data_IF_612150502268
#
_entry.id   IF_612150502268
#
_cell.length_a   1.000
_cell.length_b   1.000
_cell.length_c   1.000
_cell.angle_alpha   90.00
_cell.angle_beta   90.00
_cell.angle_gamma   90.00
#
_symmetry.space_group_name_H-M   'P 1'
#
loop_
_entity.id
_entity.type
_entity.pdbx_description
1 polymer ?
#
# COMPACT_ATOMS: atom_id res chain seq x y z
N UNK A 1 -31.33 11.81 -38.33
CA UNK A 1 -30.90 11.49 -36.60
C UNK A 1 -29.72 10.71 -36.31
N UNK A 2 -29.44 9.82 -36.91
CA UNK A 2 -27.82 9.26 -36.71
C UNK A 2 -26.97 9.86 -36.79
N UNK A 3 -26.63 10.54 -37.70
CA UNK A 3 -24.97 11.48 -38.34
C UNK A 3 -24.74 12.39 -36.68
N UNK A 4 -25.85 12.68 -36.29
CA UNK A 4 -26.20 13.65 -35.08
C UNK A 4 -25.49 13.15 -33.68
N UNK A 5 -25.93 11.56 -33.50
CA UNK A 5 -25.57 11.40 -32.36
C UNK A 5 -24.23 10.63 -31.87
N UNK A 6 -23.87 10.08 -33.77
CA UNK A 6 -22.35 9.86 -33.55
C UNK A 6 -21.70 10.95 -33.64
N UNK A 7 -21.85 12.25 -33.94
CA UNK A 7 -21.03 13.80 -33.98
C UNK A 7 -20.76 13.76 -32.38
N UNK A 8 -21.69 13.70 -31.25
CA UNK A 8 -21.93 14.06 -29.98
C UNK A 8 -20.93 13.10 -29.36
N UNK A 9 -21.39 11.62 -29.63
CA UNK A 9 -20.59 10.57 -28.72
C UNK A 9 -18.54 10.90 -29.39
N UNK A 10 -18.57 11.07 -30.75
CA UNK A 10 -17.04 11.75 -31.08
C UNK A 10 -16.60 12.29 -30.32
N UNK A 11 -17.27 13.51 -29.97
CA UNK A 11 -17.07 15.07 -29.51
C UNK A 11 -17.06 14.32 -27.91
N UNK A 12 -17.45 13.76 -27.29
CA UNK A 12 -17.30 13.29 -26.17
C UNK A 12 -16.30 12.34 -25.37
N UNK A 13 -16.00 11.34 -26.56
CA UNK A 13 -15.11 10.76 -27.07
C UNK A 13 -13.77 11.30 -26.53
N UNK A 14 -13.39 12.44 -27.73
CA UNK A 14 -12.58 13.22 -28.01
C UNK A 14 -11.94 13.87 -26.31
N UNK A 15 -13.05 14.52 -26.00
CA UNK A 15 -12.99 15.33 -24.73
C UNK A 15 -12.56 14.69 -23.35
N UNK A 16 -13.07 12.81 -23.58
CA UNK A 16 -12.18 12.11 -22.44
C UNK A 16 -11.24 12.18 -22.98
N UNK A 17 -10.61 11.94 -23.84
CA UNK A 17 -9.31 11.31 -24.39
C UNK A 17 -8.26 12.50 -24.32
N UNK A 18 -9.02 13.98 -24.64
CA UNK A 18 -8.32 14.98 -24.54
C UNK A 18 -8.03 15.43 -22.95
N UNK A 19 -8.73 15.21 -21.66
CA UNK A 19 -8.99 14.98 -20.86
C UNK A 19 -7.80 14.18 -19.63
N UNK A 20 -7.84 13.24 -20.77
CA UNK A 20 -6.55 11.88 -20.08
C UNK A 20 -5.49 12.42 -20.86
N UNK A 21 -4.93 12.77 -21.79
CA UNK A 21 -4.10 12.89 -22.67
C UNK A 21 -3.60 14.65 -21.95
N UNK A 22 -4.30 15.36 -21.45
CA UNK A 22 -4.24 16.38 -20.95
C UNK A 22 -3.77 16.10 -19.27
N UNK A 23 -4.40 15.15 -18.96
CA UNK A 23 -4.24 14.72 -17.66
C UNK A 23 -2.36 14.25 -17.49
N UNK A 24 -2.17 13.04 -18.21
CA UNK A 24 -1.00 12.55 -18.73
C UNK A 24 0.36 14.02 -19.18
N UNK A 25 0.06 14.45 -19.78
CA UNK A 25 1.10 15.99 -19.86
C UNK A 25 1.11 16.90 -18.44
N UNK A 26 -0.19 16.80 -17.93
CA UNK A 26 0.39 17.25 -16.02
C UNK A 26 0.77 16.62 -15.57
N UNK A 27 0.75 15.08 -15.46
CA UNK A 27 1.57 14.55 -14.79
C UNK A 27 2.68 14.65 -15.35
N UNK A 28 3.20 14.21 -16.61
CA UNK A 28 4.83 14.54 -16.90
C UNK A 28 5.30 15.56 -16.96
N UNK A 29 4.54 16.73 -16.88
CA UNK A 29 5.33 18.34 -16.27
C UNK A 29 5.62 18.10 -15.17
N UNK A 30 4.73 17.35 -13.85
CA UNK A 30 4.98 17.40 -12.76
C UNK A 30 6.14 16.57 -12.41
N UNK A 31 5.89 15.16 -13.12
CA UNK A 31 7.27 14.08 -13.11
C UNK A 31 9.02 15.31 -13.71
N UNK A 32 8.86 16.13 -14.62
CA UNK A 32 9.93 17.19 -15.04
C UNK A 32 10.17 18.17 -13.86
N UNK A 33 8.75 18.62 -13.31
CA UNK A 33 9.39 19.31 -11.85
C UNK A 33 10.51 18.85 -10.71
N UNK A 34 9.98 18.04 -10.80
CA UNK A 34 10.56 17.26 -9.73
C UNK A 34 12.13 16.75 -9.83
N UNK A 35 12.05 16.25 -11.27
CA UNK A 35 13.50 16.22 -11.87
C UNK A 35 14.73 17.52 -11.61
N UNK A 36 14.00 18.51 -11.69
CA UNK A 36 15.17 19.78 -11.75
C UNK A 36 15.63 20.33 -9.94
N UNK A 37 14.94 19.54 -9.24
CA UNK A 37 14.98 19.99 -7.83
C UNK A 37 16.20 19.04 -7.27
N UNK A 38 16.88 17.92 -7.78
CA UNK A 38 17.01 16.86 -7.22
C UNK A 38 19.34 17.03 -7.17
N UNK A 39 19.28 17.95 -8.88
CA UNK A 39 20.55 18.30 -8.93
C UNK A 39 21.72 19.09 -8.13
N UNK A 40 21.51 19.40 -6.83
CA UNK A 40 21.74 20.18 -5.80
C UNK A 40 22.52 19.91 -4.65
N UNK A 41 23.28 18.64 -4.74
CA UNK A 41 23.77 18.49 -3.27
C UNK A 41 25.31 17.35 -3.96
N UNK A 42 26.58 17.75 -3.56
CA UNK A 42 27.84 17.31 -3.70
C UNK A 42 27.83 17.08 -1.84
N UNK A 43 28.36 16.11 -1.57
CA UNK A 43 29.13 16.33 -0.47
C UNK A 43 30.39 14.54 -0.66
N UNK A 44 31.59 15.23 0.01
CA UNK A 44 32.88 15.00 0.11
C UNK A 44 32.71 13.53 0.33
N UNK A 45 34.02 12.62 0.48
CA UNK A 45 34.41 11.42 0.81
C UNK A 45 35.08 11.59 2.34
N UNK A 46 35.03 10.95 2.88
CA UNK A 46 36.11 10.46 4.02
C UNK A 46 36.46 9.09 4.48
N UNK A 47 37.06 8.48 4.84
CA UNK A 47 38.21 7.00 5.03
C UNK A 47 37.50 6.13 5.68
N UNK A 48 37.48 4.85 5.61
CA UNK A 48 37.25 3.83 6.25
C UNK A 48 38.75 3.55 7.58
N UNK A 49 37.89 2.80 8.61
CA UNK A 49 38.84 1.84 9.06
C UNK A 49 37.89 1.25 9.59
N UNK A 50 38.36 -0.72 9.68
CA UNK A 50 37.67 -1.43 10.57
C UNK A 50 37.77 -1.01 11.91
N UNK A 51 37.15 -1.77 13.05
CA UNK A 51 37.45 -2.67 13.84
C UNK A 51 36.25 -3.28 14.40
N UNK A 52 36.78 -4.84 15.01
CA UNK A 52 35.93 -6.09 15.21
C UNK A 52 36.13 -5.65 16.70
N UNK A 53 34.51 -5.74 17.12
CA UNK A 53 34.10 -5.72 18.74
C UNK A 53 32.73 -5.97 19.10
N UNK A 54 32.31 -7.02 19.43
CA UNK A 54 31.07 -7.62 19.74
C UNK A 54 30.49 -6.29 20.59
N UNK A 55 29.61 -6.38 20.35
CA UNK A 55 28.58 -5.80 21.11
C UNK A 55 27.63 -6.27 22.06
N UNK A 56 27.39 -5.87 23.28
CA UNK A 56 26.15 -6.51 23.74
C UNK A 56 24.80 -6.15 23.47
N UNK A 57 23.57 -6.91 23.55
CA UNK A 57 22.24 -6.80 23.35
C UNK A 57 22.03 -5.77 24.49
N UNK A 58 22.15 -4.55 24.16
CA UNK A 58 21.80 -2.93 24.83
C UNK A 58 20.50 -2.63 24.09
N UNK A 59 19.26 -3.25 24.87
CA UNK A 59 18.14 -2.76 24.34
C UNK A 59 18.47 -1.26 23.67
N UNK A 60 17.63 -0.85 22.54
CA UNK A 60 17.49 -0.23 21.62
C UNK A 60 16.22 1.12 23.05
N UNK A 61 17.15 2.59 23.17
CA UNK A 61 16.13 3.78 23.37
C UNK A 61 15.29 3.47 22.83
N UNK A 62 13.64 3.72 23.31
CA UNK A 62 12.54 3.73 22.76
C UNK A 62 12.74 5.18 21.77
N UNK A 63 13.09 4.88 20.53
CA UNK A 63 13.14 5.72 19.19
C UNK A 63 11.69 6.46 19.09
N UNK A 64 11.36 7.12 19.06
CA UNK A 64 10.14 7.71 18.56
C UNK A 64 9.39 7.24 17.29
N UNK A 65 9.26 6.38 17.48
CA UNK A 65 8.45 5.96 16.02
C UNK A 65 7.33 6.94 15.12
N UNK A 66 8.10 7.21 13.74
CA UNK A 66 7.58 8.37 12.96
C UNK A 66 5.80 7.67 13.17
N UNK A 67 4.76 7.75 13.84
CA UNK A 67 3.19 7.40 13.58
C UNK A 67 2.71 8.28 13.73
N UNK A 68 2.55 9.02 12.55
CA UNK A 68 1.30 10.36 12.24
C UNK A 68 -0.10 9.93 12.04
N UNK A 69 -0.40 10.93 12.83
CA UNK A 69 -2.08 11.10 12.44
C UNK A 69 -2.34 11.73 11.56
N UNK A 70 -3.71 11.78 10.57
CA UNK A 70 -4.12 12.92 9.99
C UNK A 70 -3.60 14.59 10.29
N UNK A 71 -3.70 14.77 11.16
CA UNK A 71 -3.85 16.41 11.89
C UNK A 71 -2.32 16.46 11.43
N UNK A 72 -1.06 15.38 11.91
CA UNK A 72 0.29 15.39 11.93
C UNK A 72 0.67 15.65 10.48
N UNK A 73 0.24 15.00 9.57
CA UNK A 73 0.13 15.05 8.04
C UNK A 73 -0.34 16.32 7.64
N UNK A 74 -1.51 16.46 7.63
CA UNK A 74 -1.80 17.73 7.54
C UNK A 74 -1.35 19.29 7.92
N UNK A 75 -0.64 19.21 9.15
CA UNK A 75 0.17 20.27 9.97
C UNK A 75 1.59 20.21 9.82
N UNK A 76 2.28 19.30 9.13
CA UNK A 76 3.65 19.01 8.98
C UNK A 76 4.34 19.14 7.56
N UNK A 77 3.53 18.69 6.35
CA UNK A 77 3.91 18.60 5.07
C UNK A 77 2.55 19.57 4.20
N UNK A 78 2.93 20.16 3.55
CA UNK A 78 2.80 21.52 2.86
C UNK A 78 2.08 21.04 1.06
N UNK A 79 1.69 21.23 0.38
CA UNK A 79 1.18 20.93 -1.02
C UNK A 79 2.43 20.94 -1.91
N UNK A 80 3.66 21.75 -1.11
CA UNK A 80 5.03 22.27 -1.71
C UNK A 80 5.97 20.69 -1.89
N UNK A 81 5.41 19.81 -0.32
CA UNK A 81 6.43 18.66 0.00
C UNK A 81 5.89 17.61 -1.26
N UNK A 82 6.66 16.55 -1.15
CA UNK A 82 6.37 15.71 -2.15
C UNK A 82 5.31 14.27 -1.15
N UNK A 83 5.56 14.77 0.55
CA UNK A 83 4.47 13.83 1.15
C UNK A 83 3.38 14.50 1.02
N UNK A 84 3.27 15.77 1.39
CA UNK A 84 1.65 16.63 1.07
C UNK A 84 1.50 16.28 -0.25
N UNK A 85 1.78 16.22 -1.31
CA UNK A 85 1.34 15.80 -2.53
C UNK A 85 1.18 14.22 -2.64
N UNK A 86 1.87 13.47 -2.32
CA UNK A 86 1.56 12.14 -1.93
C UNK A 86 0.40 11.52 -1.44
N UNK A 87 -0.23 12.30 -0.06
CA UNK A 87 -0.98 12.39 0.87
C UNK A 87 -2.51 13.25 0.40
N UNK A 88 -2.19 13.60 -0.45
CA UNK A 88 -3.49 14.58 -1.08
C UNK A 88 -3.92 13.62 -2.29
N UNK A 89 -3.08 13.12 -2.86
CA UNK A 89 -3.48 11.72 -4.40
C UNK A 89 -4.05 10.54 -3.47
N UNK A 90 -3.22 10.39 -2.47
CA UNK A 90 -3.72 9.22 -1.45
C UNK A 90 -5.03 9.54 -0.60
N UNK A 91 -5.62 10.63 -0.17
CA UNK A 91 -6.92 11.49 0.35
C UNK A 91 -7.76 11.61 -0.74
N UNK A 92 -7.34 12.39 -2.18
CA UNK A 92 -8.09 12.43 -3.01
C UNK A 92 -9.20 11.00 -4.10
N UNK A 93 -8.18 9.72 -3.72
CA UNK A 93 -8.09 8.80 -4.28
C UNK A 93 -9.14 7.54 -3.84
N UNK A 94 -8.92 7.61 -2.23
CA UNK A 94 -9.93 6.74 -1.27
C UNK A 94 -11.44 7.65 -1.26
N UNK A 95 -11.43 8.79 -1.21
CA UNK A 95 -12.73 9.74 -1.57
C UNK A 95 -13.34 9.92 -2.54
N UNK A 96 -12.80 9.76 -3.76
CA UNK A 96 -13.58 9.68 -4.61
C UNK A 96 -14.78 8.81 -4.95
N UNK A 97 -15.91 10.35 -4.71
CA UNK A 97 -17.19 9.67 -4.83
C UNK A 97 -18.12 10.70 -5.71
N UNK A 98 -18.75 10.39 -7.17
CA UNK A 98 -19.71 11.22 -7.46
C UNK A 98 -19.58 10.90 -9.38
N UNK A 99 -20.49 11.97 -9.91
CA UNK A 99 -21.40 11.88 -11.01
C UNK A 99 -19.62 12.37 -12.05
N UNK A 100 -19.19 11.24 -12.28
CA UNK A 100 -17.76 11.16 -13.45
C UNK A 100 -16.55 10.49 -12.87
N UNK A 101 -16.73 10.19 -11.45
CA UNK A 101 -15.77 9.70 -10.81
C UNK A 101 -15.96 8.17 -10.24
N UNK A 102 -15.46 7.06 -10.17
CA UNK A 102 -15.92 5.53 -9.71
C UNK A 102 -15.06 5.51 -8.53
N UNK A 103 -16.04 5.28 -7.67
CA UNK A 103 -16.20 5.01 -6.24
C UNK A 103 -14.97 4.08 -5.32
N UNK A 104 -13.48 4.63 -4.67
CA UNK A 104 -12.99 3.59 -4.30
C UNK A 104 -13.69 2.63 -4.15
N UNK A 105 -12.81 0.99 -4.29
CA UNK A 105 -13.94 -0.17 -4.48
C UNK A 105 -13.25 -0.67 -2.36
N UNK A 106 -12.14 -0.26 -2.04
CA UNK A 106 -12.38 -0.30 -0.62
C UNK A 106 -12.91 0.54 0.77
N UNK A 107 -14.45 0.62 0.61
CA UNK A 107 -15.16 1.24 1.69
C UNK A 107 -14.84 1.57 3.17
N UNK A 108 -14.01 0.42 3.73
CA UNK A 108 -13.28 0.57 5.07
C UNK A 108 -12.11 1.55 5.09
N UNK A 109 -11.11 1.62 4.42
CA UNK A 109 -10.51 2.76 4.25
C UNK A 109 -10.65 4.03 3.87
N UNK A 110 -12.23 4.36 2.86
CA UNK A 110 -13.03 5.37 3.58
C UNK A 110 -13.53 5.49 4.40
N UNK A 111 -13.88 4.61 5.16
CA UNK A 111 -14.52 4.73 6.59
C UNK A 111 -13.63 5.03 7.75
N UNK A 112 -12.41 4.51 7.99
CA UNK A 112 -11.04 4.38 8.39
C UNK A 112 -10.49 6.11 8.78
N UNK A 113 -10.39 6.34 7.26
CA UNK A 113 -9.80 7.57 6.76
C UNK A 113 -10.62 8.90 7.64
N UNK A 114 -11.72 8.66 7.16
CA UNK A 114 -12.92 9.88 7.67
C UNK A 114 -13.16 10.14 8.96
N UNK A 115 -12.68 8.83 9.89
CA UNK A 115 -12.72 8.77 11.44
C UNK A 115 -11.86 9.41 11.78
N UNK A 116 -11.09 9.61 10.76
CA UNK A 116 -9.58 9.69 11.42
C UNK A 116 -8.48 8.43 12.36
N UNK A 117 -8.55 7.24 11.77
CA UNK A 117 -8.62 6.24 12.60
C UNK A 117 -7.20 5.87 11.93
N UNK A 118 -7.06 5.76 10.78
CA UNK A 118 -5.18 5.79 10.09
C UNK A 118 -4.30 6.55 11.15
N UNK A 119 -3.53 5.76 10.16
CA UNK A 119 -1.45 6.20 10.83
C UNK A 119 -1.18 6.26 9.73
N UNK A 120 -0.14 7.24 9.21
CA UNK A 120 1.06 7.22 8.09
C UNK A 120 2.52 7.30 8.99
N UNK A 121 3.18 7.07 8.24
CA UNK A 121 4.35 6.46 7.85
C UNK A 121 4.97 6.69 6.27
N UNK A 122 6.03 7.51 6.46
CA UNK A 122 6.67 8.21 5.40
C UNK A 122 7.96 7.84 4.77
N UNK A 123 8.35 6.80 3.82
CA UNK A 123 10.13 6.10 3.51
C UNK A 123 10.84 7.16 2.85
N UNK A 124 12.15 7.48 3.44
CA UNK A 124 13.01 7.83 2.74
C UNK A 124 13.47 7.48 1.17
N UNK A 125 12.84 6.76 0.44
CA UNK A 125 13.12 6.40 -0.69
C UNK A 125 11.91 5.60 -1.30
N UNK A 126 11.48 4.95 -2.48
CA UNK A 126 10.62 4.98 -3.64
C UNK A 126 10.67 3.08 -3.07
N UNK A 127 11.25 2.70 -2.20
CA UNK A 127 11.82 1.01 -2.04
C UNK A 127 11.51 0.74 -0.60
N UNK A 128 10.67 -0.14 -0.50
CA UNK A 128 10.30 -0.56 0.36
C UNK A 128 11.29 -1.72 1.83
N UNK A 129 11.88 -1.63 0.77
CA UNK A 129 13.13 -3.24 1.55
C UNK A 129 14.36 -2.64 1.85
N UNK A 130 14.39 -1.52 1.33
CA UNK A 130 16.26 -0.41 2.26
C UNK A 130 15.98 -0.72 3.58
N UNK A 131 16.70 -0.62 4.48
CA UNK A 131 17.62 -1.13 5.47
C UNK A 131 16.97 0.05 6.69
N UNK A 132 17.02 0.84 5.99
CA UNK A 132 16.29 2.63 6.35
C UNK A 132 15.02 2.49 6.95
N UNK A 133 14.61 2.03 5.37
CA UNK A 133 12.85 2.02 5.44
C UNK A 133 12.42 0.60 6.21
N UNK A 134 13.11 -0.18 6.39
CA UNK A 134 12.38 -1.57 7.15
C UNK A 134 12.71 -1.24 8.77
N UNK A 135 13.58 -0.64 8.99
CA UNK A 135 13.71 -0.38 10.69
C UNK A 135 12.57 0.54 10.90
N UNK A 136 12.65 1.95 10.02
CA UNK A 136 11.59 2.83 10.43
C UNK A 136 10.13 2.09 10.34
N UNK A 137 9.77 1.60 9.14
CA UNK A 137 8.32 0.92 9.54
C UNK A 137 8.18 -0.38 10.48
N UNK A 138 9.24 -1.04 11.11
CA UNK A 138 9.18 -2.36 12.10
C UNK A 138 8.66 -1.56 13.33
N UNK A 139 9.46 -0.21 13.58
CA UNK A 139 9.25 0.71 14.80
C UNK A 139 7.76 0.92 14.73
N UNK A 140 7.17 1.66 14.04
CA UNK A 140 6.19 2.58 13.57
C UNK A 140 4.70 1.12 13.93
N UNK A 141 4.90 0.00 12.93
CA UNK A 141 4.06 -1.35 13.09
C UNK A 141 4.04 -1.62 14.02
N UNK A 142 5.17 -1.85 15.52
CA UNK A 142 5.18 -2.27 16.67
C UNK A 142 3.85 -1.59 17.32
N UNK A 143 4.33 -0.14 17.71
CA UNK A 143 3.52 0.92 17.91
C UNK A 143 2.06 0.94 17.37
N UNK A 144 2.19 0.90 16.15
CA UNK A 144 0.52 1.24 15.28
C UNK A 144 -0.05 0.12 16.08
N UNK A 145 0.37 -1.53 16.31
CA UNK A 145 -0.41 -2.90 16.61
C UNK A 145 -0.57 -2.48 17.94
N UNK A 146 0.09 -2.48 18.76
CA UNK A 146 0.21 -1.40 20.51
C UNK A 146 -1.36 -0.84 20.64
N UNK A 147 -1.43 0.22 19.68
CA UNK A 147 -2.22 0.87 19.74
C UNK A 147 -3.61 0.59 19.22
N UNK A 148 -3.72 -0.38 18.43
CA UNK A 148 -4.70 -0.50 17.30
C UNK A 148 -6.12 -0.44 17.52
N UNK A 149 -6.01 -1.64 18.68
CA UNK A 149 -7.77 -1.91 19.49
C UNK A 149 -7.85 -0.59 20.05
N UNK A 150 -7.32 0.58 20.25
CA UNK A 150 -7.91 1.76 21.13
C UNK A 150 -8.07 2.70 20.04
N UNK A 151 -8.16 2.09 18.18
CA UNK A 151 -8.22 3.40 17.00
C UNK A 151 -10.08 2.55 17.08
N UNK A 152 -10.40 3.33 15.93
CA UNK A 152 -11.63 2.90 15.36
C UNK A 152 -11.67 1.54 14.43
N UNK A 153 -12.40 1.19 14.24
CA UNK A 153 -12.65 -0.50 13.63
C UNK A 153 -12.23 -0.65 12.60
N UNK A 154 -11.97 0.37 11.86
CA UNK A 154 -11.42 0.42 10.36
C UNK A 154 -10.19 1.34 10.02
N UNK A 155 -9.20 0.70 11.15
CA UNK A 155 -7.98 1.45 11.12
C UNK A 155 -7.17 1.02 10.32
N UNK A 156 -6.09 1.70 10.18
CA UNK A 156 -4.57 0.95 8.79
C UNK A 156 -3.42 1.91 8.95
N UNK A 157 -2.83 1.21 9.15
CA UNK A 157 -0.99 1.73 8.40
C UNK A 157 -0.93 2.06 7.64
N UNK A 158 -0.99 3.39 6.93
CA UNK A 158 -0.62 3.65 5.62
C UNK A 158 0.65 4.03 5.34
N UNK A 159 1.68 3.74 4.40
CA UNK A 159 2.86 3.39 4.44
C UNK A 159 3.25 4.22 3.18
N UNK A 160 4.09 4.96 2.81
CA UNK A 160 3.84 5.92 1.88
C UNK A 160 5.03 6.49 1.15
N UNK A 161 5.31 5.92 0.05
CA UNK A 161 6.82 5.48 -0.57
C UNK A 161 7.34 6.95 -0.96
N UNK A 162 8.20 7.80 -0.88
CA UNK A 162 8.84 8.57 -1.86
C UNK A 162 8.60 8.94 -3.26
N UNK A 163 8.44 9.60 -4.04
CA UNK A 163 8.52 9.60 -5.68
C UNK A 163 9.42 8.70 -6.28
N UNK A 164 9.31 7.82 -6.70
CA UNK A 164 10.22 7.04 -7.72
C UNK A 164 11.35 7.75 -8.76
N UNK A 165 12.50 8.15 -8.63
CA UNK A 165 13.17 8.20 -9.46
C UNK A 165 13.01 7.80 -11.32
N UNK A 166 12.93 6.19 -11.21
CA UNK A 166 13.10 5.62 -12.29
C UNK A 166 11.91 4.74 -11.84
N UNK A 167 11.36 4.59 -13.27
CA UNK A 167 9.71 3.76 -13.36
C UNK A 167 10.28 2.50 -12.88
N UNK A 168 9.54 1.96 -12.61
CA UNK A 168 9.43 -0.10 -11.76
C UNK A 168 8.16 -0.64 -12.76
N UNK A 169 8.55 -1.69 -13.29
CA UNK A 169 7.58 -2.53 -13.04
C UNK A 169 6.55 -3.13 -12.26
N UNK A 170 5.16 -3.69 -11.96
CA UNK A 170 4.71 -3.92 -11.06
C UNK A 170 5.34 -5.32 -10.06
N UNK A 171 6.16 -6.08 -11.29
CA UNK A 171 6.93 -7.36 -10.64
C UNK A 171 8.13 -6.77 -10.21
N UNK A 172 8.40 -5.69 -10.07
CA UNK A 172 9.94 -4.62 -9.56
C UNK A 172 9.05 -4.74 -8.11
N UNK A 173 8.18 -3.62 -7.71
CA UNK A 173 7.24 -3.70 -6.90
C UNK A 173 6.87 -4.74 -6.17
N UNK A 174 6.62 -5.55 -6.65
CA UNK A 174 6.41 -6.63 -5.81
C UNK A 174 7.40 -7.78 -5.06
N UNK A 175 8.40 -7.31 -5.67
CA UNK A 175 9.69 -8.09 -5.21
C UNK A 175 10.02 -7.50 -4.17
N UNK A 176 9.88 -5.71 -4.33
CA UNK A 176 10.89 -4.92 -3.08
C UNK A 176 9.75 -5.00 -1.41
N UNK A 177 8.39 -4.99 -2.00
CA UNK A 177 7.46 -5.37 -0.98
C UNK A 177 7.42 -6.63 -0.26
N UNK A 178 7.90 -7.83 -0.99
CA UNK A 178 8.38 -9.33 -0.23
C UNK A 178 9.65 -9.09 0.78
N UNK A 179 10.48 -8.50 -0.42
CA UNK A 179 11.39 -8.45 0.54
C UNK A 179 11.68 -7.33 2.01
N UNK A 180 10.39 -6.53 1.89
CA UNK A 180 10.56 -5.17 2.73
C UNK A 180 9.36 -6.52 4.22
N UNK A 181 8.58 -7.27 3.91
CA UNK A 181 7.89 -8.22 4.61
C UNK A 181 9.36 -8.85 5.20
N UNK A 182 9.76 -9.71 4.88
CA UNK A 182 11.22 -10.48 4.71
C UNK A 182 11.64 -9.73 5.79
N UNK A 183 12.24 -8.27 5.81
CA UNK A 183 13.01 -7.79 6.68
C UNK A 183 12.20 -7.36 7.78
N UNK A 184 11.24 -6.99 7.27
CA UNK A 184 10.42 -6.55 8.80
C UNK A 184 9.96 -8.18 9.65
N UNK A 185 9.92 -9.05 9.14
CA UNK A 185 9.96 -10.60 9.97
C UNK A 185 11.66 -10.88 10.78
N UNK A 186 12.84 -10.22 10.19
CA UNK A 186 13.78 -10.16 10.91
C UNK A 186 14.02 -10.01 11.95
N UNK A 187 13.20 -8.37 12.02
CA UNK A 187 12.97 -7.35 12.83
C UNK A 187 11.86 -7.31 13.77
N UNK A 188 11.20 -8.37 13.71
CA UNK A 188 10.21 -8.61 14.04
C UNK A 188 10.62 -9.19 15.99
N UNK A 189 10.03 -7.55 16.95
CA UNK A 189 10.46 -8.04 18.71
C UNK A 189 9.31 -9.84 18.42
N UNK A 190 8.21 -10.56 18.38
CA UNK A 190 8.29 -11.25 18.77
C UNK A 190 8.39 -12.56 18.08
N UNK A 191 8.66 -13.95 18.11
CA UNK A 191 8.29 -15.28 17.41
C UNK A 191 7.28 -15.18 16.31
N UNK A 192 7.26 -15.99 15.67
CA UNK A 192 5.95 -15.95 14.88
C UNK A 192 5.32 -17.22 15.55
N UNK A 193 3.72 -16.77 15.46
CA UNK A 193 2.90 -17.44 15.94
C UNK A 193 2.79 -18.87 15.87
N UNK A 194 2.27 -20.17 16.55
CA UNK A 194 2.99 -21.32 16.39
C UNK A 194 1.87 -22.18 15.82
N UNK A 195 0.46 -20.93 15.68
CA UNK A 195 -0.93 -21.99 15.09
C UNK A 195 -0.79 -21.34 13.74
N UNK A 196 0.50 -20.38 13.23
CA UNK A 196 -0.03 -19.70 11.83
C UNK A 196 1.31 -20.86 10.84
N UNK A 197 1.12 -21.10 9.71
CA UNK A 197 1.69 -21.91 9.44
C UNK A 197 3.03 -20.98 8.82
N UNK A 198 4.42 -21.84 8.16
CA UNK A 198 5.26 -21.02 7.98
C UNK A 198 5.46 -20.99 6.04
N UNK A 199 5.14 -22.26 5.85
CA UNK A 199 4.42 -22.42 4.39
C UNK A 199 3.80 -20.91 4.07
N UNK A 200 4.03 -19.98 2.64
CA UNK A 200 3.45 -19.32 2.56
C UNK A 200 2.22 -19.78 1.58
N UNK A 201 2.32 -20.67 0.89
CA UNK A 201 1.70 -21.49 -0.37
C UNK A 201 0.22 -22.32 0.93
N UNK A 202 0.15 -22.38 2.08
CA UNK A 202 -0.34 -22.50 2.99
C UNK A 202 -1.85 -22.03 3.13
N UNK A 203 -2.57 -22.84 2.80
CA UNK A 203 -3.82 -21.43 2.88
C UNK A 203 -4.56 -20.58 4.40
N UNK A 204 -3.87 -21.05 5.57
CA UNK A 204 -3.84 -20.34 6.88
C UNK A 204 -2.55 -19.83 6.82
N UNK A 205 -1.80 -19.62 6.15
CA UNK A 205 -0.68 -18.38 5.99
C UNK A 205 -1.22 -17.54 6.07
N UNK A 206 -0.35 -16.15 6.77
CA UNK A 206 -0.76 -15.14 6.79
C UNK A 206 0.19 -14.00 7.77
N UNK A 207 0.26 -12.76 6.88
CA UNK A 207 2.05 -12.03 7.56
C UNK A 207 1.61 -11.85 8.91
N UNK A 208 2.45 -12.05 9.75
CA UNK A 208 2.58 -11.77 11.36
C UNK A 208 3.67 -10.69 11.61
N UNK A 209 3.10 -9.56 12.30
CA UNK A 209 4.42 -8.91 13.12
C UNK A 209 3.43 -8.71 14.64
N UNK A 210 4.90 -8.71 15.76
CA UNK A 210 4.55 -8.38 17.04
C UNK A 210 3.70 -9.30 17.75
N UNK A 211 3.49 -10.58 16.99
CA UNK A 211 2.37 -11.37 17.53
C UNK A 211 1.15 -11.42 17.01
N UNK A 212 0.73 -10.56 16.01
CA UNK A 212 -0.49 -10.61 15.61
C UNK A 212 -0.52 -10.56 14.25
N UNK A 213 -1.51 -11.15 13.55
CA UNK A 213 -1.96 -11.19 12.23
C UNK A 213 -2.03 -9.93 11.41
N UNK A 214 -1.42 -9.85 10.42
CA UNK A 214 -1.47 -8.42 9.28
C UNK A 214 -1.61 -8.68 7.69
N UNK A 215 -2.95 -7.65 7.48
CA UNK A 215 -3.02 -7.83 6.11
C UNK A 215 -2.32 -6.92 5.01
N UNK A 216 -1.23 -7.19 4.72
CA UNK A 216 -0.46 -6.14 3.86
C UNK A 216 -0.84 -6.01 2.15
N UNK A 217 -1.09 -4.97 2.33
CA UNK A 217 -1.45 -4.86 0.53
C UNK A 217 -1.06 -3.89 -0.04
N UNK A 218 0.28 -3.97 -1.20
CA UNK A 218 0.56 -3.04 -1.78
C UNK A 218 -0.31 -2.61 -2.91
N UNK A 219 0.18 -1.04 -3.47
CA UNK A 219 -0.50 -0.29 -4.43
C UNK A 219 0.66 0.63 -5.39
N UNK A 220 0.67 0.62 -6.07
CA UNK A 220 2.27 1.03 -7.45
C UNK A 220 1.73 1.78 -8.53
N UNK A 221 2.51 3.08 -8.81
CA UNK A 221 2.36 3.42 -10.16
C UNK A 221 2.00 2.60 -11.21
N UNK A 222 2.67 1.18 -10.81
CA UNK A 222 2.52 0.75 -12.06
C UNK A 222 1.68 0.33 -12.75
N UNK A 223 0.48 -0.17 -12.01
CA UNK A 223 -0.68 -0.57 -11.96
C UNK A 223 -1.62 0.37 -13.44
N UNK A 224 -1.80 0.11 -14.53
CA UNK A 224 -2.50 0.73 -15.23
C UNK A 224 -3.93 0.26 -15.81
N UNK A 225 -4.02 -0.88 -15.68
CA UNK A 225 -5.14 -1.90 -15.76
C UNK A 225 -6.00 -1.60 -14.39
N UNK A 226 -5.56 -2.30 -13.57
CA UNK A 226 -5.85 -2.84 -12.26
C UNK A 226 -6.00 -1.50 -10.76
N UNK A 227 -6.96 -0.50 -11.72
CA UNK A 227 -7.03 0.55 -10.85
C UNK A 227 -6.96 1.00 -9.37
N UNK A 228 -7.91 -0.21 -8.87
CA UNK A 228 -7.78 -0.30 -7.60
C UNK A 228 -6.64 -0.63 -6.56
N UNK A 229 -5.38 -1.00 -7.22
CA UNK A 229 -4.10 -1.22 -6.93
C UNK A 229 -2.88 -0.06 -7.42
N UNK A 230 -3.81 0.86 -7.91
CA UNK A 230 -3.06 1.78 -8.41
C UNK A 230 -2.83 3.51 -7.41
N UNK A 231 -1.90 3.89 -7.22
CA UNK A 231 -1.03 4.91 -6.36
C UNK A 231 -0.44 5.76 -6.97
N UNK A 232 0.02 7.20 -7.00
CA UNK A 232 1.06 8.44 -7.65
C UNK A 232 2.45 7.59 -7.12
N UNK A 233 2.31 6.99 -6.25
CA UNK A 233 3.67 6.54 -5.57
C UNK A 233 3.49 5.22 -4.89
N UNK A 234 4.30 4.56 -4.58
CA UNK A 234 4.51 3.03 -4.03
C UNK A 234 3.73 2.89 -2.49
N UNK A 235 2.94 2.38 -2.05
CA UNK A 235 1.72 2.84 -1.12
C UNK A 235 1.69 1.49 -0.48
N UNK A 236 1.66 1.05 0.86
CA UNK A 236 1.40 -0.15 1.24
C UNK A 236 0.54 0.16 2.36
N UNK A 237 -0.25 -0.74 2.48
CA UNK A 237 -1.41 -0.49 3.27
C UNK A 237 -1.32 -1.82 4.30
N UNK A 238 -1.04 -1.51 5.73
CA UNK A 238 -1.26 -2.71 6.77
C UNK A 238 -2.16 -2.61 7.88
N UNK A 239 -3.58 -3.33 8.01
CA UNK A 239 -4.37 -3.70 8.92
C UNK A 239 -4.23 -4.61 9.63
N UNK A 240 -4.32 -5.07 10.84
CA UNK A 240 -4.80 -6.14 11.86
C UNK A 240 -6.17 -7.12 11.14
N UNK A 241 -5.47 -7.97 10.93
CA UNK A 241 -6.62 -9.44 10.80
C UNK A 241 -8.21 -9.05 11.06
N UNK A 242 -8.32 -9.11 12.76
CA UNK A 242 -9.17 -8.68 13.54
C UNK A 242 -10.38 -7.04 12.82
N UNK A 243 -9.54 -6.17 12.12
CA UNK A 243 -10.48 -5.41 11.39
C UNK A 243 -11.38 -6.12 10.25
N UNK A 244 -10.83 -7.07 9.69
CA UNK A 244 -11.42 -8.22 8.60
C UNK A 244 -12.31 -8.78 9.29
N UNK A 245 -11.97 -9.55 10.33
CA UNK A 245 -13.11 -10.14 11.51
C UNK A 245 -13.80 -10.00 11.54
N UNK A 246 -13.99 -8.38 12.31
CA UNK A 246 -15.01 -7.82 12.51
C UNK A 246 -16.06 -7.28 11.64
N UNK A 247 -15.35 -7.09 10.02
CA UNK A 247 -16.57 -6.89 9.33
C UNK A 247 -16.94 -8.46 8.42
N UNK A 248 -16.53 -9.32 8.72
CA UNK A 248 -16.30 -10.73 8.08
C UNK A 248 -17.22 -11.79 9.56
N UNK A 249 -17.74 -11.04 10.45
CA UNK A 249 -18.29 -11.84 11.41
C UNK A 249 -19.43 -12.55 11.52
N UNK A 250 -19.61 -12.86 10.24
CA UNK A 250 -21.18 -13.80 9.89
C UNK A 250 -20.99 -14.34 8.52
N UNK A 251 -21.66 -14.81 8.06
CA UNK A 251 -21.81 -15.17 6.44
C UNK A 251 -22.77 -14.48 5.62
N UNK A 252 -23.58 -14.26 6.35
CA UNK A 252 -24.59 -13.30 5.85
C UNK A 252 -23.20 -11.72 5.32
N UNK A 253 -22.82 -11.05 6.59
CA UNK A 253 -22.11 -10.14 6.24
C UNK A 253 -20.41 -10.18 5.41
N UNK A 254 -19.89 -11.19 5.40
CA UNK A 254 -19.42 -11.90 4.73
C UNK A 254 -19.53 -11.25 2.82
N UNK A 255 -20.81 -12.33 2.53
CA UNK A 255 -21.19 -12.39 1.48
C UNK A 255 -21.73 -10.89 1.15
N UNK A 256 -22.40 -10.09 2.08
CA UNK A 256 -22.79 -8.44 1.60
C UNK A 256 -20.81 -7.80 1.35
N UNK A 257 -20.56 -7.74 2.10
CA UNK A 257 -19.16 -7.22 2.19
C UNK A 257 -17.97 -7.57 0.67
N UNK A 258 -18.28 -8.74 0.72
CA UNK A 258 -17.51 -9.27 -0.29
C UNK A 258 -18.31 -8.70 -2.06
N UNK A 259 -19.63 -9.02 -1.87
CA UNK A 259 -20.51 -8.33 -3.43
C UNK A 259 -20.32 -7.14 -3.61
N UNK A 260 -20.04 -6.44 -2.37
CA UNK A 260 -20.15 -4.55 -2.30
C UNK A 260 -18.70 -4.55 -3.05
N UNK A 261 -17.47 -5.11 -2.56
CA UNK A 261 -16.47 -4.77 -3.15
C UNK A 261 -16.44 -5.43 -4.38
N UNK A 262 -16.79 -6.55 -4.79
CA UNK A 262 -16.70 -6.73 -6.09
C UNK A 262 -17.13 -6.06 -7.44
N UNK A 263 -18.37 -5.49 -7.08
CA UNK A 263 -19.21 -4.90 -7.57
C UNK A 263 -18.35 -3.40 -7.85
N UNK A 264 -17.83 -2.61 -6.92
CA UNK A 264 -17.05 -1.81 -7.28
C UNK A 264 -15.79 -2.05 -7.83
N UNK A 265 -15.01 -2.62 -7.79
CA UNK A 265 -13.96 -2.94 -8.83
C UNK A 265 -14.31 -3.61 -10.16
N UNK A 266 -15.39 -3.92 -9.86
CA UNK A 266 -15.70 -4.39 -11.79
C UNK A 266 -16.09 -3.05 -12.37
N UNK A 267 -16.44 -1.91 -12.01
CA UNK A 267 -16.62 -0.28 -12.04
C UNK A 267 -15.54 0.43 -12.00
N UNK A 268 -14.67 0.04 -11.25
CA UNK A 268 -13.28 0.71 -11.33
C UNK A 268 -12.03 0.67 -11.73
N UNK A 269 -11.87 -0.98 -11.89
CA UNK A 269 -10.84 -1.79 -12.82
C UNK A 269 -10.86 -2.11 -14.06
N UNK A 270 -10.09 -1.76 -14.97
CA UNK A 270 -10.47 -2.22 -16.70
C UNK A 270 -10.25 -3.25 -16.77
N UNK A 271 -9.99 -4.53 -16.13
CA UNK A 271 -9.69 -5.74 -15.96
C UNK A 271 -10.43 -6.47 -15.07
N UNK A 272 -11.09 -8.01 -15.04
CA UNK A 272 -11.59 -8.55 -14.31
C UNK A 272 -11.19 -8.60 -13.21
N UNK A 273 -11.77 -8.97 -12.50
CA UNK A 273 -11.71 -9.20 -10.95
C UNK A 273 -10.83 -10.24 -11.19
N UNK A 274 -9.57 -10.27 -9.83
CA UNK A 274 -8.53 -11.31 -10.11
C UNK A 274 -9.34 -12.66 -9.75
N UNK A 275 -9.15 -13.76 -9.93
CA UNK A 275 -9.12 -15.26 -9.54
C UNK A 275 -8.58 -15.05 -8.43
N UNK A 276 -7.48 -14.69 -7.87
CA UNK A 276 -6.92 -14.92 -6.54
C UNK A 276 -7.74 -13.87 -5.15
N UNK A 277 -8.27 -13.11 -5.58
CA UNK A 277 -9.12 -12.65 -4.84
C UNK A 277 -10.11 -13.30 -3.97
N UNK A 278 -9.85 -14.31 -2.90
CA UNK A 278 -10.77 -15.49 -2.48
C UNK A 278 -10.32 -15.19 -0.83
N UNK A 279 -11.41 -16.44 -0.18
CA UNK A 279 -11.41 -16.37 1.21
C UNK A 279 -10.20 -16.87 1.79
N UNK A 280 -9.76 -15.98 2.86
CA UNK A 280 -8.72 -16.42 3.89
C UNK A 280 -8.99 -18.42 4.24
N UNK A 281 -8.09 -19.01 3.97
CA UNK A 281 -8.45 -20.20 5.01
C UNK A 281 -8.76 -21.43 3.53
N UNK A 282 -9.42 -20.83 2.39
CA UNK A 282 -10.33 -21.48 1.22
C UNK A 282 -9.19 -22.87 1.02
N UNK A 283 -9.72 -23.77 0.87
CA UNK A 283 -9.05 -24.93 0.34
C UNK A 283 -8.27 -24.85 -1.32
N UNK A 284 -6.94 -25.00 -1.42
CA UNK A 284 -6.01 -24.55 -2.87
C UNK A 284 -5.63 -23.16 -2.87
N UNK A 285 -6.18 -22.22 -1.95
CA UNK A 285 -6.09 -21.07 -2.21
C UNK A 285 -4.72 -20.56 -1.10
N UNK A 286 -4.14 -19.54 -0.69
CA UNK A 286 -3.17 -18.94 -0.23
C UNK A 286 -3.49 -17.66 -0.55
N UNK A 287 -3.40 -16.58 0.70
CA UNK A 287 -3.43 -15.06 0.67
C UNK A 287 -2.05 -13.93 0.28
N UNK A 288 -1.55 -14.81 0.52
CA UNK A 288 -0.50 -14.04 -0.62
C UNK A 288 -0.36 -13.79 -1.75
N UNK A 289 -1.18 -14.44 -2.74
CA UNK A 289 -1.47 -14.26 -3.95
C UNK A 289 -2.70 -12.94 -4.06
N UNK A 290 -2.65 -12.36 -3.11
CA UNK A 290 -3.75 -10.70 -2.51
C UNK A 290 -3.32 -10.25 -2.58
N UNK A 291 -1.61 -10.06 -1.85
CA UNK A 291 -1.24 -9.19 -0.85
C UNK A 291 -0.60 -7.96 -1.86
N UNK A 292 -0.14 -8.15 -3.36
CA UNK A 292 0.56 -7.65 -3.99
C UNK A 292 0.43 -8.18 -5.50
N UNK A 293 -1.02 -7.94 -6.37
CA UNK A 293 -1.63 -8.01 -7.50
C UNK A 293 -0.66 -7.96 -8.11
N UNK A 294 -0.80 -8.93 -9.93
CA UNK A 294 -0.36 -8.39 -11.41
C UNK A 294 -1.14 -6.97 -11.68
N UNK A 295 -0.77 -6.66 -12.56
CA UNK A 295 -1.77 -5.64 -13.30
C UNK A 295 -2.52 -6.49 -14.51
N UNK A 296 -2.64 -8.08 -14.79
CA UNK A 296 -3.01 -8.61 -15.24
C UNK A 296 -4.15 -9.95 -14.39
N UNK A 297 -4.66 -11.19 -14.57
CA UNK A 297 -5.14 -12.10 -13.89
C UNK A 297 -4.07 -13.63 -13.67
N UNK A 298 -2.91 -12.78 -13.43
CA UNK A 298 -2.36 -13.85 -13.13
C UNK A 298 -1.78 -13.81 -11.92
N UNK A 299 -1.18 -15.50 -11.14
CA UNK A 299 -1.06 -15.18 -9.75
C UNK A 299 0.25 -15.03 -9.41
N UNK A 300 0.30 -14.64 -8.15
CA UNK A 300 1.92 -13.79 -7.47
C UNK A 300 2.43 -14.46 -6.71
N UNK A 301 3.74 -15.09 -6.67
CA UNK A 301 4.73 -16.28 -6.12
C UNK A 301 5.45 -15.18 -4.70
N UNK A 302 4.81 -15.89 -3.88
CA UNK A 302 6.21 -15.32 -2.78
C UNK A 302 7.28 -16.06 -2.75
N UNK A 303 8.27 -14.98 -2.80
CA UNK A 303 10.18 -15.47 -3.02
C UNK A 303 10.10 -16.45 -1.82
N UNK A 304 9.94 -16.34 -1.16
CA UNK A 304 10.12 -16.84 0.68
C UNK A 304 9.09 -18.00 0.45
N UNK A 305 9.32 -19.12 0.65
CA UNK A 305 8.63 -20.40 0.93
C UNK A 305 8.09 -20.58 2.34
N UNK A 306 9.39 -20.23 3.19
CA UNK A 306 9.75 -20.59 4.42
C UNK A 306 9.57 -19.05 4.97
N UNK A 307 8.71 -18.66 5.46
CA UNK A 307 8.22 -17.28 5.59
C UNK A 307 9.82 -16.78 7.11
N UNK A 308 9.52 -17.75 8.38
CA UNK A 308 10.36 -17.38 9.36
C UNK A 308 11.68 -18.37 9.50
N UNK A 309 11.67 -19.11 8.34
CA UNK A 309 13.09 -19.87 8.72
C UNK A 309 14.43 -18.72 8.62
#
# INVERSE_FOLDING_TARGET
MQLAINAVLFVIAFSVFSNITQFRKTINQLVKRLRSITHGFKLGALPSKQDDGILPHELLPASDAELLTRNDVEGRFDDNSWQGLAYHDFRTTILARGKGMNTFPCVYATMGYRSGDHRFVFLESDNPSEPRNIRKVALALAEYLRISTSLGPNTSLVIIGAPSEKERTVEEHNRTFWDMLRGLRICDPKAWPRDIPQDTEDAKWTFCFSGEPVFPVMLTPAHQERWSRHMSVPLIAMQPKWVLDNLLQTPEKRKAAQSKVRNLLQKYDTIDISPDLTDYGAAGTSEIRQLCLQDKNESVHCPYRNFDS
#
